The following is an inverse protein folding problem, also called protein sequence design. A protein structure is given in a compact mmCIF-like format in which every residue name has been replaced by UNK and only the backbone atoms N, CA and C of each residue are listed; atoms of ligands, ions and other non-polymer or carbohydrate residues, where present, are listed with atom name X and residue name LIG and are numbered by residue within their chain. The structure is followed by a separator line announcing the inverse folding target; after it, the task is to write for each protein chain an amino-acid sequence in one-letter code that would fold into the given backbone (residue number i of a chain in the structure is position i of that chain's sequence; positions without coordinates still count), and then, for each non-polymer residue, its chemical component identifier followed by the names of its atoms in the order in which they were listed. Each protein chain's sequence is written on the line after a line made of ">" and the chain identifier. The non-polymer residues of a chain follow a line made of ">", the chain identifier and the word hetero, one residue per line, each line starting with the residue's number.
data_IF_704714443471
#
_entry.id   IF_704714443471
#
_cell.length_a   1.000
_cell.length_b   1.000
_cell.length_c   1.000
_cell.angle_alpha   90.00
_cell.angle_beta   90.00
_cell.angle_gamma   90.00
#
_symmetry.space_group_name_H-M   'P 1'
#
loop_
_entity.id
_entity.type
_entity.pdbx_description
1 polymer ?
#
# COMPACT_ATOMS: atom_id res chain seq x y z
N UNK A 1 -6.18 15.79 -73.92
CA UNK A 1 -5.73 14.31 -73.59
C UNK A 1 -4.56 13.93 -72.82
N UNK A 2 -4.87 15.04 -71.69
CA UNK A 2 -3.07 14.68 -70.96
C UNK A 2 -3.75 15.14 -69.07
N UNK A 3 -5.02 15.02 -68.93
CA UNK A 3 -4.69 14.81 -67.71
C UNK A 3 -5.20 13.59 -66.83
N UNK A 4 -4.97 12.65 -67.70
CA UNK A 4 -5.21 10.79 -67.00
C UNK A 4 -3.70 10.71 -66.79
N UNK A 5 -2.25 11.32 -66.95
CA UNK A 5 -0.99 10.89 -66.78
C UNK A 5 -0.77 11.75 -65.28
N UNK A 6 -1.36 12.49 -65.20
CA UNK A 6 -0.61 13.36 -63.77
C UNK A 6 -2.10 12.44 -62.80
N UNK A 7 -2.93 12.11 -62.70
CA UNK A 7 -3.68 12.14 -61.88
C UNK A 7 -3.38 10.81 -61.29
N UNK A 8 -2.79 9.78 -62.04
CA UNK A 8 -2.19 7.96 -61.78
C UNK A 8 -1.69 7.74 -59.97
N UNK A 9 -0.36 8.52 -60.18
CA UNK A 9 0.74 8.29 -59.53
C UNK A 9 -0.18 9.16 -58.05
N UNK A 10 -0.62 10.49 -58.19
CA UNK A 10 -1.17 10.89 -56.81
C UNK A 10 -2.46 10.06 -56.41
N UNK A 11 -3.18 9.61 -57.31
CA UNK A 11 -4.09 8.22 -56.75
C UNK A 11 -3.69 7.41 -55.73
N UNK A 12 -2.64 6.89 -56.36
CA UNK A 12 -1.85 5.75 -55.81
C UNK A 12 -1.51 5.94 -54.55
N UNK A 13 -0.80 7.34 -54.39
CA UNK A 13 -0.54 7.76 -53.20
C UNK A 13 -1.43 7.97 -52.09
N UNK A 14 -2.34 8.89 -52.42
CA UNK A 14 -3.92 8.91 -52.10
C UNK A 14 -4.28 7.17 -51.20
N UNK A 15 -4.36 6.36 -51.89
CA UNK A 15 -4.66 5.29 -51.84
C UNK A 15 -4.03 4.64 -50.47
N UNK A 16 -2.25 4.61 -51.21
CA UNK A 16 -1.55 4.21 -50.22
C UNK A 16 -1.58 4.88 -48.33
N UNK A 17 -1.77 6.35 -48.97
CA UNK A 17 -2.08 7.29 -47.31
C UNK A 17 -3.24 6.68 -46.40
N UNK A 18 -4.17 6.69 -47.23
CA UNK A 18 -5.24 6.28 -46.90
C UNK A 18 -5.32 4.74 -46.10
N UNK A 19 -4.39 3.40 -46.54
CA UNK A 19 -4.44 2.35 -46.34
C UNK A 19 -3.61 2.23 -45.11
N UNK A 20 -2.90 3.08 -44.63
CA UNK A 20 -1.96 3.40 -43.85
C UNK A 20 -2.49 4.30 -42.48
N UNK A 21 -3.02 4.97 -42.87
CA UNK A 21 -4.43 6.07 -41.85
C UNK A 21 -5.56 5.08 -41.73
N UNK A 22 -5.88 3.88 -42.52
CA UNK A 22 -7.04 2.95 -41.75
C UNK A 22 -6.57 2.23 -41.04
N UNK A 23 -5.20 1.87 -40.81
CA UNK A 23 -4.79 1.00 -39.96
C UNK A 23 -4.29 1.52 -38.84
N UNK A 24 -3.63 2.49 -39.18
CA UNK A 24 -2.58 3.72 -37.70
C UNK A 24 -4.21 4.22 -36.56
N UNK A 25 -5.01 4.92 -37.41
CA UNK A 25 -5.84 5.20 -36.39
C UNK A 25 -6.50 4.43 -35.46
N UNK A 26 -7.25 3.18 -36.25
CA UNK A 26 -7.79 2.24 -34.90
C UNK A 26 -6.72 1.82 -34.03
N UNK A 27 -5.02 1.76 -34.73
CA UNK A 27 -4.18 1.08 -33.33
C UNK A 27 -3.92 1.84 -32.32
N UNK A 28 -3.66 3.19 -32.92
CA UNK A 28 -3.94 4.44 -31.84
C UNK A 28 -5.08 4.50 -31.00
N UNK A 29 -6.14 4.46 -31.64
CA UNK A 29 -7.60 4.54 -30.78
C UNK A 29 -7.58 3.68 -29.47
N UNK A 30 -7.07 1.93 -29.72
CA UNK A 30 -6.82 0.82 -29.41
C UNK A 30 -5.66 1.27 -27.75
N UNK A 31 -4.58 1.86 -28.34
CA UNK A 31 -3.89 2.15 -27.59
C UNK A 31 -3.59 3.03 -26.69
N UNK A 32 -4.88 4.22 -26.80
CA UNK A 32 -4.98 5.36 -25.92
C UNK A 32 -6.22 4.88 -24.93
N UNK A 33 -7.14 4.19 -25.26
CA UNK A 33 -8.22 3.70 -24.84
C UNK A 33 -7.99 2.53 -23.77
N UNK A 34 -6.61 1.62 -24.59
CA UNK A 34 -5.54 1.02 -22.63
C UNK A 34 -4.73 1.47 -21.79
N UNK A 35 -4.31 2.60 -22.26
CA UNK A 35 -3.54 3.62 -21.16
C UNK A 35 -4.60 4.70 -20.38
N UNK A 36 -5.84 4.84 -20.88
CA UNK A 36 -6.62 5.52 -20.30
C UNK A 36 -7.26 4.43 -19.43
N UNK A 37 -7.47 3.09 -19.47
CA UNK A 37 -8.00 1.82 -18.76
C UNK A 37 -6.90 2.04 -17.48
N UNK A 38 -5.42 1.76 -17.83
CA UNK A 38 -4.65 1.43 -17.47
C UNK A 38 -4.74 3.00 -15.83
N UNK A 39 -4.28 4.11 -16.74
CA UNK A 39 -4.53 5.13 -15.70
C UNK A 39 -6.09 5.03 -14.56
N UNK A 40 -7.18 4.76 -15.24
CA UNK A 40 -8.52 4.80 -14.23
C UNK A 40 -8.18 3.79 -13.22
N UNK A 41 -7.63 3.01 -14.01
CA UNK A 41 -7.31 1.76 -12.71
C UNK A 41 -6.29 2.30 -11.47
N UNK A 42 -5.26 2.83 -12.26
CA UNK A 42 -4.14 3.11 -11.27
C UNK A 42 -4.41 4.34 -10.10
N UNK A 43 -5.50 5.10 -10.40
CA UNK A 43 -6.25 6.28 -9.82
C UNK A 43 -7.83 5.54 -9.11
N UNK A 44 -7.77 4.61 -9.57
CA UNK A 44 -8.43 3.46 -8.34
C UNK A 44 -7.96 2.90 -7.43
N UNK A 45 -7.32 2.53 -7.36
CA UNK A 45 -6.19 1.68 -6.93
C UNK A 45 -5.81 2.64 -5.90
N UNK A 46 -5.36 3.93 -6.62
CA UNK A 46 -5.09 4.96 -5.61
C UNK A 46 -5.82 5.67 -4.41
N UNK A 47 -7.08 5.73 -5.02
CA UNK A 47 -8.02 6.41 -4.30
C UNK A 47 -8.37 5.17 -2.98
N UNK A 48 -8.57 4.24 -3.22
CA UNK A 48 -9.15 2.81 -2.30
C UNK A 48 -7.92 2.43 -1.69
N UNK A 49 -6.71 2.73 -1.79
CA UNK A 49 -5.83 2.92 -0.50
C UNK A 49 -5.49 4.13 -0.17
N UNK A 50 -6.16 5.30 -0.40
CA UNK A 50 -5.89 6.83 0.70
C UNK A 50 -6.88 6.70 1.27
N UNK A 51 -8.44 6.09 1.03
CA UNK A 51 -9.29 5.70 1.74
C UNK A 51 -8.96 4.98 2.85
N UNK A 52 -8.66 3.78 2.48
CA UNK A 52 -8.08 3.00 3.66
C UNK A 52 -7.34 3.78 4.82
N UNK A 53 -6.36 3.95 4.43
CA UNK A 53 -5.60 5.04 4.67
C UNK A 53 -6.25 5.99 5.88
N UNK A 54 -7.27 6.92 5.48
CA UNK A 54 -8.07 7.37 5.97
C UNK A 54 -9.03 6.84 7.22
N UNK A 55 -9.46 5.90 6.83
CA UNK A 55 -10.18 5.17 8.06
C UNK A 55 -9.33 4.57 8.67
N UNK A 56 -7.97 4.08 8.64
CA UNK A 56 -6.76 3.64 9.52
C UNK A 56 -6.70 4.96 10.62
N UNK A 57 -6.16 6.14 9.81
CA UNK A 57 -6.35 7.35 10.62
C UNK A 57 -7.21 7.94 11.40
N UNK A 58 -8.70 7.60 11.22
CA UNK A 58 -9.68 7.65 12.39
C UNK A 58 -9.58 6.53 13.38
N UNK A 59 -8.98 5.94 13.54
CA UNK A 59 -9.25 4.76 14.14
C UNK A 59 -8.70 5.07 15.59
N UNK A 60 -8.78 5.25 16.83
CA UNK A 60 -8.81 5.90 18.02
C UNK A 60 -7.19 4.97 18.82
N UNK A 61 -6.94 3.73 17.87
CA UNK A 61 -5.61 3.58 18.02
C UNK A 61 -4.31 3.58 17.38
N UNK A 62 -2.99 3.31 18.09
CA UNK A 62 -1.99 3.45 17.08
C UNK A 62 -1.67 2.09 16.38
N UNK A 63 -1.22 1.80 15.14
CA UNK A 63 -0.80 0.53 14.78
C UNK A 63 0.49 0.72 14.11
N UNK A 64 0.78 -0.38 13.81
CA UNK A 64 2.19 -0.81 13.51
C UNK A 64 2.02 -2.04 12.58
N UNK A 65 2.83 -2.01 11.83
CA UNK A 65 2.27 -3.67 10.99
C UNK A 65 3.82 -4.01 10.48
N UNK A 66 3.17 -5.37 10.53
CA UNK A 66 4.29 -6.18 9.58
C UNK A 66 3.72 -6.95 8.31
N UNK A 67 4.58 -6.68 7.08
CA UNK A 67 3.97 -7.19 5.90
C UNK A 67 5.04 -8.19 5.52
N UNK A 68 4.38 -9.61 5.69
CA UNK A 68 4.83 -10.75 5.34
C UNK A 68 5.49 -10.69 3.55
N UNK A 69 4.20 -10.27 3.15
CA UNK A 69 4.73 -10.12 1.41
C UNK A 69 5.99 -9.30 1.12
N UNK A 70 6.12 -8.31 1.43
CA UNK A 70 6.68 -7.33 1.21
C UNK A 70 8.13 -7.34 2.01
N UNK A 71 8.43 -7.79 3.58
CA UNK A 71 9.60 -7.83 4.32
C UNK A 71 9.51 -6.26 5.17
N UNK A 72 8.30 -5.44 4.82
CA UNK A 72 8.15 -3.95 5.24
C UNK A 72 7.53 -3.81 6.64
N UNK A 73 8.39 -2.85 7.68
CA UNK A 73 7.30 -2.86 8.60
C UNK A 73 6.49 -1.14 8.27
N UNK A 74 5.91 -1.00 8.96
CA UNK A 74 4.85 0.34 9.36
C UNK A 74 4.23 0.94 10.66
N UNK A 75 4.67 1.83 10.53
CA UNK A 75 4.00 2.68 12.09
C UNK A 75 3.05 3.75 11.14
N UNK A 76 2.27 3.87 12.22
CA UNK A 76 1.00 4.61 11.70
C UNK A 76 1.02 6.42 12.69
N UNK A 77 0.75 7.26 11.86
CA UNK A 77 0.97 8.91 12.44
C UNK A 77 0.35 8.80 13.96
N UNK A 78 -0.57 7.88 14.66
CA UNK A 78 -1.24 8.22 15.26
C UNK A 78 -0.15 6.95 16.63
N UNK A 79 0.34 6.46 15.99
CA UNK A 79 1.06 5.32 17.17
C UNK A 79 2.40 5.88 17.44
N UNK A 80 2.81 6.81 16.33
CA UNK A 80 4.34 7.80 16.01
C UNK A 80 3.91 8.63 17.01
N UNK A 81 2.75 9.50 17.32
CA UNK A 81 2.21 10.31 18.13
C UNK A 81 2.33 9.89 19.67
N UNK A 82 1.35 8.37 19.93
CA UNK A 82 1.31 8.27 21.42
C UNK A 82 2.19 7.69 22.21
N UNK A 83 3.41 7.38 21.39
CA UNK A 83 4.38 6.89 22.19
C UNK A 83 5.36 8.50 21.96
N UNK A 84 5.40 9.30 21.31
CA UNK A 84 6.41 10.55 20.63
C UNK A 84 7.16 10.01 19.94
N UNK A 85 7.69 9.28 19.03
CA UNK A 85 8.85 8.61 18.03
C UNK A 85 9.16 9.55 17.48
N UNK A 86 10.20 9.92 17.69
CA UNK A 86 11.18 10.92 16.88
C UNK A 86 10.99 10.79 15.32
N UNK A 87 11.03 9.00 14.68
CA UNK A 87 11.10 9.21 13.34
C UNK A 87 9.80 8.53 12.72
N UNK A 88 8.53 9.36 13.53
CA UNK A 88 7.36 9.56 12.92
C UNK A 88 6.57 8.53 12.76
N UNK A 89 6.41 8.22 11.14
CA UNK A 89 5.98 6.93 10.37
C UNK A 89 7.11 6.15 9.86
N UNK A 90 8.63 6.51 10.26
CA UNK A 90 9.32 5.83 9.50
C UNK A 90 10.21 4.96 11.12
N UNK A 91 9.35 5.12 11.99
CA UNK A 91 9.83 4.18 12.97
C UNK A 91 9.84 2.55 12.87
N UNK A 92 10.40 2.13 13.21
CA UNK A 92 10.86 0.41 13.18
C UNK A 92 10.17 -0.01 14.84
N UNK A 93 10.16 -1.13 14.84
CA UNK A 93 9.82 -1.70 15.72
C UNK A 93 10.68 -1.84 17.12
N UNK A 94 12.40 -1.48 16.68
CA UNK A 94 13.35 -1.10 17.93
C UNK A 94 12.75 0.28 18.73
N UNK A 95 12.44 0.96 17.44
CA UNK A 95 12.04 2.65 18.14
C UNK A 95 10.53 2.97 18.96
N UNK A 96 10.09 1.56 18.71
CA UNK A 96 9.01 1.13 20.23
C UNK A 96 9.04 1.06 20.96
N UNK A 97 9.66 -0.23 21.29
CA UNK A 97 10.57 -1.14 22.25
C UNK A 97 10.97 -0.47 23.43
N UNK A 98 12.00 0.66 22.41
CA UNK A 98 12.80 2.05 23.22
C UNK A 98 12.43 2.68 24.09
N UNK A 99 10.92 2.86 24.23
CA UNK A 99 10.02 3.85 24.68
C UNK A 99 9.75 3.36 26.04
N UNK A 100 9.67 1.86 25.74
CA UNK A 100 9.25 1.76 27.34
C UNK A 100 10.09 0.69 28.26
N UNK A 101 10.22 0.63 29.81
CA UNK A 101 10.92 -0.08 30.48
C UNK A 101 11.53 -1.42 30.44
N UNK A 102 12.43 -1.80 30.61
CA UNK A 102 12.98 -2.91 30.20
C UNK A 102 12.29 -4.19 30.18
N UNK A 103 11.41 -4.06 31.76
CA UNK A 103 10.59 -5.51 31.40
C UNK A 103 9.45 -5.09 30.75
N UNK A 104 8.69 -4.24 30.65
CA UNK A 104 7.97 -3.92 29.63
C UNK A 104 8.46 -4.05 27.80
N UNK A 105 9.52 -4.00 27.82
CA UNK A 105 10.00 -3.96 26.41
C UNK A 105 10.22 -5.16 26.16
N UNK A 106 10.66 -6.02 26.85
CA UNK A 106 10.94 -7.57 26.70
C UNK A 106 9.64 -8.56 26.56
N UNK A 107 8.51 -8.20 27.52
CA UNK A 107 7.48 -8.83 27.53
C UNK A 107 6.78 -8.53 25.35
N UNK A 108 6.85 -7.07 25.61
CA UNK A 108 6.50 -6.92 24.57
C UNK A 108 7.69 -7.44 23.53
N UNK A 109 8.44 -7.62 23.44
CA UNK A 109 9.85 -8.08 22.37
C UNK A 109 8.78 -9.72 22.03
N UNK A 110 8.93 -10.47 23.61
CA UNK A 110 8.48 -11.64 23.44
C UNK A 110 7.29 -12.05 22.57
N UNK A 111 6.19 -11.52 23.33
CA UNK A 111 4.64 -11.31 22.84
C UNK A 111 4.65 -11.21 21.12
N UNK A 112 5.46 -10.12 20.55
CA UNK A 112 5.45 -10.33 18.92
C UNK A 112 6.62 -10.91 18.02
N UNK A 113 7.57 -11.63 19.14
CA UNK A 113 8.05 -12.94 18.66
C UNK A 113 6.97 -14.00 18.46
N UNK A 114 6.57 -14.31 19.29
CA UNK A 114 5.23 -15.02 19.45
C UNK A 114 4.49 -15.12 18.59
N UNK A 115 4.05 -13.64 17.89
CA UNK A 115 3.16 -12.97 16.95
C UNK A 115 3.32 -13.94 15.64
N UNK A 116 4.86 -13.56 15.48
CA UNK A 116 5.84 -13.90 14.13
C UNK A 116 5.55 -14.94 13.88
N UNK A 117 6.01 -16.16 14.81
CA UNK A 117 6.20 -17.47 14.96
C UNK A 117 5.11 -17.87 14.25
N UNK A 118 4.24 -17.98 15.54
CA UNK A 118 2.91 -18.80 15.68
C UNK A 118 1.44 -18.05 15.04
N UNK A 119 1.41 -16.80 15.07
CA UNK A 119 -0.03 -15.69 14.75
C UNK A 119 -0.31 -15.99 15.98
N UNK A 120 0.35 -16.18 17.07
CA UNK A 120 0.27 -16.20 18.66
C UNK A 120 -0.72 -15.06 19.14
N UNK A 121 -1.37 -14.56 18.86
CA UNK A 121 -2.28 -13.31 19.26
C UNK A 121 -2.10 -13.08 20.82
N UNK A 122 -1.69 -11.52 20.99
CA UNK A 122 -1.81 -10.95 22.43
C UNK A 122 -2.14 -9.69 22.81
N UNK A 123 -2.39 -9.33 24.06
CA UNK A 123 -2.98 -8.34 25.13
C UNK A 123 -2.11 -8.28 26.22
N UNK A 124 -1.67 -6.79 25.88
CA UNK A 124 -0.39 -6.60 27.54
C UNK A 124 -0.83 -4.93 27.27
N UNK A 125 -1.00 -4.83 28.82
CA UNK A 125 -0.38 -3.79 29.68
C UNK A 125 0.69 -3.04 29.24
N UNK A 126 1.55 -2.24 29.24
CA UNK A 126 2.87 -1.63 29.11
C UNK A 126 2.65 -0.24 30.00
N UNK A 127 3.40 -0.18 30.88
CA UNK A 127 4.52 1.00 31.09
C UNK A 127 4.60 1.74 30.33
N UNK A 128 4.30 3.26 30.19
CA UNK A 128 4.92 4.67 29.28
C UNK A 128 5.30 5.87 30.68
N UNK A 129 6.10 5.60 31.26
CA UNK A 129 5.69 6.74 32.59
C UNK A 129 4.73 6.57 33.58
N UNK A 130 4.19 7.54 33.54
CA UNK A 130 2.24 7.85 34.42
C UNK A 130 1.81 7.02 33.88
N UNK A 131 1.77 6.57 32.01
CA UNK A 131 0.76 6.40 31.36
C UNK A 131 0.77 4.55 31.46
N UNK A 132 -0.39 3.90 31.26
CA UNK A 132 -0.41 2.52 30.45
C UNK A 132 -1.03 2.20 29.34
N UNK A 133 -0.37 1.41 28.75
CA UNK A 133 -0.64 1.56 27.35
C UNK A 133 -1.13 0.02 27.27
N UNK A 134 -2.54 -0.19 26.68
CA UNK A 134 -2.88 -1.42 26.17
C UNK A 134 -2.18 -1.73 24.52
N UNK A 135 -1.48 -2.86 24.69
CA UNK A 135 -0.80 -3.21 23.32
C UNK A 135 -1.31 -4.66 22.66
N UNK A 136 -2.08 -4.78 21.39
CA UNK A 136 -2.93 -5.79 21.37
C UNK A 136 -2.57 -6.10 20.15
N UNK A 137 -2.14 -7.51 20.00
CA UNK A 137 -1.29 -8.19 18.37
C UNK A 137 -2.11 -9.59 18.03
N UNK A 138 -2.36 -9.01 16.46
CA UNK A 138 -3.18 -10.11 16.18
C UNK A 138 -2.47 -10.54 14.33
N UNK A 139 -2.79 -11.50 14.01
CA UNK A 139 -2.04 -12.12 12.58
C UNK A 139 -3.11 -11.98 11.87
N UNK A 140 -3.35 -11.06 10.44
CA UNK A 140 -4.68 -11.28 9.66
C UNK A 140 -3.60 -12.36 8.66
N UNK A 141 -4.68 -12.63 8.33
CA UNK A 141 -4.70 -14.24 7.35
C UNK A 141 -5.52 -13.73 6.09
N UNK A 142 -5.66 -14.63 4.94
CA UNK A 142 -6.58 -14.82 3.66
C UNK A 142 -6.95 -15.50 3.94
N UNK A 143 -8.24 -15.79 3.57
CA UNK A 143 -9.41 -16.73 3.85
C UNK A 143 -8.89 -18.11 3.86
N UNK A 144 -7.65 -18.30 2.96
CA UNK A 144 -7.27 -19.60 2.86
C UNK A 144 -6.44 -20.36 4.10
N UNK A 145 -5.87 -19.29 4.91
CA UNK A 145 -5.32 -19.18 6.28
C UNK A 145 -4.05 -18.83 6.14
N UNK A 146 -3.72 -17.76 4.67
CA UNK A 146 -2.18 -17.89 4.71
C UNK A 146 -2.05 -16.64 5.58
N UNK A 147 -0.88 -16.22 6.15
CA UNK A 147 -0.62 -15.51 6.85
C UNK A 147 -0.35 -14.14 5.80
N UNK A 148 -0.81 -13.20 6.16
CA UNK A 148 -0.46 -11.63 5.28
C UNK A 148 0.14 -10.38 6.03
N UNK A 149 -0.55 -10.29 6.84
CA UNK A 149 0.12 -9.07 7.79
C UNK A 149 0.09 -9.72 9.68
N UNK A 150 1.15 -9.76 10.03
CA UNK A 150 0.64 -9.12 11.41
C UNK A 150 1.20 -7.79 11.54
N UNK A 151 -0.60 -7.60 12.98
CA UNK A 151 -0.83 -6.16 12.93
C UNK A 151 -0.56 -6.21 14.56
N UNK A 152 -0.13 -4.94 14.94
CA UNK A 152 -0.08 -4.62 16.31
C UNK A 152 -0.57 -3.12 17.11
N UNK A 153 -1.76 -3.28 17.72
CA UNK A 153 -2.50 -1.76 17.97
C UNK A 153 -2.21 -1.25 19.22
N UNK A 154 -2.17 -0.29 19.37
CA UNK A 154 -1.86 0.46 21.16
C UNK A 154 -2.35 1.36 21.48
N UNK A 155 -2.93 1.65 22.55
CA UNK A 155 -4.19 2.59 23.17
C UNK A 155 -3.42 3.03 24.40
N UNK A 156 -3.87 4.06 25.13
CA UNK A 156 -4.00 4.49 26.30
C UNK A 156 -4.69 4.15 26.92
#
# INVERSE_FOLDING_TARGET
>A
MFDSLTTAPVLAFAFGALAVLAVAVPLLLWLVKNLRGLQNENIRLASDAEQGREILAAAPDGLFLWDHGKGEERCSRRLAVLLGLNAGTGARFTDVQAKFDAPDALALERAVNDLHRGGASFDLLLKLGARTIQATGTRASSIEGKPLDDLMWMRD
#
